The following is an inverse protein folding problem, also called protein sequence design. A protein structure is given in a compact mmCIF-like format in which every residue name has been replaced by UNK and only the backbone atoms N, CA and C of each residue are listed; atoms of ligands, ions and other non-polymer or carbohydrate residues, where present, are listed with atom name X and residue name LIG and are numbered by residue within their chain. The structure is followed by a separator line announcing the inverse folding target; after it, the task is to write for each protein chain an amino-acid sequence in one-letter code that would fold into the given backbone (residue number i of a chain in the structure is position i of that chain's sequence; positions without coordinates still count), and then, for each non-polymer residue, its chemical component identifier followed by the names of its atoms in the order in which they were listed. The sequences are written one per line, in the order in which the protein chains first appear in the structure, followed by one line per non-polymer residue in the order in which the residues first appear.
data_IF_813092477895
#
_entry.id   IF_813092477895
#
_cell.length_a   1.000
_cell.length_b   1.000
_cell.length_c   1.000
_cell.angle_alpha   90.00
_cell.angle_beta   90.00
_cell.angle_gamma   90.00
#
_symmetry.space_group_name_H-M   'P 1'
#
loop_
_entity.id
_entity.type
_entity.pdbx_description
1 polymer ?
#
# COMPACT_ATOMS: atom_id res chain seq x y z
N UNK A 1 -7.76 13.98 24.45
CA UNK A 1 -9.03 13.80 25.00
C UNK A 1 -9.83 14.18 23.53
N UNK A 2 -9.32 14.82 22.58
CA UNK A 2 -10.16 15.20 21.34
C UNK A 2 -10.63 13.77 20.63
N UNK A 3 -9.56 12.86 20.18
CA UNK A 3 -9.22 12.00 19.54
C UNK A 3 -10.38 10.86 19.93
N UNK A 4 -10.54 10.56 21.49
CA UNK A 4 -11.62 9.77 22.67
C UNK A 4 -12.87 10.54 22.30
N UNK A 5 -13.46 12.08 22.47
CA UNK A 5 -14.45 12.64 21.89
C UNK A 5 -15.00 12.14 20.68
N UNK A 6 -13.70 12.50 19.23
CA UNK A 6 -14.31 11.64 18.57
C UNK A 6 -14.91 10.51 18.21
N UNK A 7 -13.92 9.74 18.32
CA UNK A 7 -14.11 7.95 18.69
C UNK A 7 -15.71 7.90 19.29
N UNK A 8 -16.14 8.44 20.27
CA UNK A 8 -17.25 8.49 20.94
C UNK A 8 -18.84 8.97 20.25
N UNK A 9 -18.34 9.40 18.72
CA UNK A 9 -18.82 10.24 17.93
C UNK A 9 -18.86 9.57 16.77
N UNK A 10 -18.33 8.04 16.43
CA UNK A 10 -18.27 6.79 15.87
C UNK A 10 -17.26 7.49 14.82
N UNK A 11 -16.32 8.03 15.05
CA UNK A 11 -14.86 8.16 13.95
C UNK A 11 -14.06 7.69 15.01
N UNK A 12 -13.46 6.72 13.67
CA UNK A 12 -12.33 5.45 14.10
C UNK A 12 -11.21 5.29 12.88
N UNK A 13 -10.06 5.06 13.32
CA UNK A 13 -9.38 5.52 12.69
C UNK A 13 -9.16 3.50 12.00
N UNK A 14 -8.80 3.97 10.44
CA UNK A 14 -8.75 2.31 9.64
C UNK A 14 -7.67 1.99 9.82
N UNK A 15 -7.34 0.60 10.53
CA UNK A 15 -6.67 -0.44 10.60
C UNK A 15 -6.06 -1.14 9.50
N UNK A 16 -4.66 -0.42 8.72
CA UNK A 16 -4.47 -0.16 7.37
C UNK A 16 -3.05 -1.93 7.84
N UNK A 17 -2.28 -1.90 8.20
CA UNK A 17 -0.63 -2.22 7.97
C UNK A 17 -1.04 -4.04 8.29
N UNK A 18 -1.48 -4.95 7.71
CA UNK A 18 -1.00 -6.47 8.19
C UNK A 18 -2.59 -6.35 7.82
N UNK A 19 -2.99 -5.72 6.98
CA UNK A 19 -4.53 -5.97 6.52
C UNK A 19 -4.24 -6.01 4.96
N UNK A 20 -5.28 -6.93 4.37
CA UNK A 20 -5.36 -7.32 2.71
C UNK A 20 -5.44 -5.45 2.24
N UNK A 21 -5.56 -5.06 1.30
CA UNK A 21 -5.46 -3.97 0.13
C UNK A 21 -7.63 -4.19 0.36
N UNK A 22 -7.91 -3.35 0.40
CA UNK A 22 -9.45 -2.81 -0.05
C UNK A 22 -9.17 -1.36 -0.57
N UNK A 23 -9.80 -1.18 -1.79
CA UNK A 23 -9.65 0.21 -2.56
C UNK A 23 -10.68 0.44 -2.08
N UNK A 24 -11.78 0.34 -1.09
CA UNK A 24 -12.77 1.24 -0.58
C UNK A 24 -12.21 1.86 0.94
N UNK A 25 -11.09 1.28 1.19
CA UNK A 25 -10.90 1.79 2.54
C UNK A 25 -9.43 1.72 1.80
N UNK A 26 -8.68 1.79 0.95
CA UNK A 26 -7.16 2.54 0.95
C UNK A 26 -7.26 3.13 -0.07
N UNK A 27 -6.03 3.69 -0.03
CA UNK A 27 -5.36 4.52 -1.53
C UNK A 27 -3.68 4.01 -1.60
N UNK A 28 -3.67 2.96 -2.54
CA UNK A 28 -2.17 2.23 -2.85
C UNK A 28 -1.27 3.78 -2.96
N UNK A 29 -0.23 4.31 -2.82
CA UNK A 29 1.00 5.17 -3.26
C UNK A 29 1.51 4.23 -4.00
N UNK A 30 2.03 3.25 -3.40
CA UNK A 30 3.41 2.34 -4.11
C UNK A 30 2.73 0.67 -3.92
N UNK A 31 3.59 0.40 -4.70
CA UNK A 31 3.55 -1.10 -4.03
C UNK A 31 5.21 -1.57 -4.31
N UNK A 32 5.77 -2.54 -3.56
CA UNK A 32 6.93 -2.69 -3.48
C UNK A 32 6.66 -4.75 -3.40
N UNK A 33 8.03 -5.01 -4.32
CA UNK A 33 8.40 -6.42 -3.92
C UNK A 33 8.88 -6.90 -2.52
N UNK A 34 7.96 -7.75 -2.27
CA UNK A 34 8.43 -8.39 -0.89
C UNK A 34 8.07 -9.82 -0.80
N UNK A 35 9.47 -10.89 -0.52
CA UNK A 35 8.86 -12.13 -0.41
C UNK A 35 8.92 -12.31 1.01
N UNK A 36 8.52 -11.66 2.15
CA UNK A 36 7.90 -11.89 3.44
C UNK A 36 6.52 -11.19 3.83
N UNK A 37 6.27 -10.67 2.95
CA UNK A 37 4.31 -10.01 2.95
C UNK A 37 3.95 -10.33 2.00
N UNK A 38 2.45 -11.07 2.49
CA UNK A 38 1.72 -11.66 1.04
C UNK A 38 1.28 -10.77 0.13
N UNK A 39 1.16 -11.37 -1.15
CA UNK A 39 1.07 -10.12 -2.55
C UNK A 39 -0.63 -9.89 -1.92
N UNK A 40 -0.65 -8.64 -2.17
CA UNK A 40 -2.22 -7.69 -2.01
C UNK A 40 -2.29 -7.16 -0.39
N UNK A 41 -1.45 -7.75 0.49
CA UNK A 41 -1.17 -6.80 1.72
C UNK A 41 -0.72 -5.32 2.02
N UNK A 42 -0.94 -4.57 2.97
CA UNK A 42 -0.51 -3.34 3.35
C UNK A 42 0.74 -3.52 3.75
N UNK A 43 1.91 -3.19 3.74
CA UNK A 43 3.10 -2.83 4.08
C UNK A 43 3.24 -1.73 4.85
N UNK A 44 2.47 -1.19 4.47
CA UNK A 44 3.16 0.47 5.61
C UNK A 44 1.56 1.66 5.37
N UNK A 45 1.59 2.13 7.06
CA UNK A 45 0.46 2.99 5.91
C UNK A 45 1.21 4.53 5.94
N UNK A 46 1.11 5.38 5.34
CA UNK A 46 1.81 6.72 4.86
C UNK A 46 1.24 7.52 6.10
N UNK A 47 -0.20 7.36 5.79
CA UNK A 47 -1.45 8.27 6.23
C UNK A 47 -2.88 8.26 6.89
N UNK A 48 -2.98 7.72 7.84
CA UNK A 48 -3.89 7.60 8.62
C UNK A 48 -5.47 7.85 8.06
N UNK A 49 -6.25 7.02 8.01
CA UNK A 49 -7.51 6.58 6.75
C UNK A 49 -8.59 6.81 8.14
N UNK A 50 -9.99 7.15 8.17
CA UNK A 50 -11.27 7.53 9.48
C UNK A 50 -12.03 6.79 8.31
N UNK A 51 -12.78 5.93 9.19
CA UNK A 51 -14.25 5.86 8.74
C UNK A 51 -14.70 6.26 10.28
N UNK A 52 -16.02 7.16 9.33
CA UNK A 52 -17.47 7.68 10.29
C UNK A 52 -18.45 6.56 10.41
N UNK A 53 -19.17 5.62 11.27
CA UNK A 53 -19.93 5.31 11.24
C UNK A 53 -19.77 3.91 10.27
N UNK A 54 -20.16 3.60 9.29
CA UNK A 54 -19.46 2.99 8.14
C UNK A 54 -19.12 3.22 6.84
N UNK A 55 -18.91 4.87 7.05
CA UNK A 55 -18.25 5.41 5.79
C UNK A 55 -16.76 5.87 6.03
N UNK A 56 -16.68 5.54 4.58
CA UNK A 56 -14.72 5.84 5.26
C UNK A 56 -15.01 7.62 4.16
N UNK A 57 -14.60 8.05 5.44
CA UNK A 57 -14.43 9.81 5.00
C UNK A 57 -13.14 10.24 4.64
N UNK A 58 -11.97 9.18 4.62
CA UNK A 58 -10.64 9.20 4.26
C UNK A 58 -10.13 7.82 3.84
N UNK A 59 -9.42 7.15 2.67
CA UNK A 59 -9.30 6.23 2.67
C UNK A 59 -7.33 6.60 3.25
N UNK A 60 -7.44 5.43 4.04
CA UNK A 60 -5.60 5.07 4.14
C UNK A 60 -5.09 5.30 3.21
N UNK A 61 -3.82 5.86 3.28
CA UNK A 61 -3.26 5.67 1.96
C UNK A 61 -1.54 4.99 2.86
N UNK A 62 -1.51 4.20 1.17
CA UNK A 62 -0.85 2.88 1.76
C UNK A 62 0.02 2.71 1.25
N UNK A 63 1.16 2.01 1.10
CA UNK A 63 2.16 0.71 0.26
C UNK A 63 1.63 -0.65 0.74
N UNK A 64 1.66 -1.03 -0.25
CA UNK A 64 1.07 -2.70 -0.46
C UNK A 64 2.17 -3.73 -1.04
N UNK A 65 2.04 -4.39 -0.41
CA UNK A 65 2.83 -5.73 -1.23
C UNK A 65 2.86 -6.28 -2.26
N UNK A 66 3.60 -6.44 -3.79
CA UNK A 66 3.61 -7.31 -4.24
C UNK A 66 4.39 -8.25 -4.97
N UNK A 67 3.95 -9.57 -5.04
CA UNK A 67 4.60 -10.65 -5.67
C UNK A 67 5.57 -10.11 -6.87
N UNK A 68 6.91 -10.33 -6.71
CA UNK A 68 7.62 -9.88 -7.82
C UNK A 68 7.05 -10.77 -9.35
N UNK A 69 6.54 -10.78 -9.68
CA UNK A 69 5.93 -11.54 -10.94
C UNK A 69 7.52 -11.63 -12.32
N UNK A 70 7.56 -13.17 -12.74
CA UNK A 70 8.98 -13.41 -13.56
C UNK A 70 8.96 -12.42 -14.76
N UNK A 71 7.50 -11.57 -15.10
CA UNK A 71 8.04 -10.83 -16.25
C UNK A 71 8.63 -10.02 -16.16
N UNK A 72 8.51 -9.06 -14.60
CA UNK A 72 8.96 -7.67 -14.07
C UNK A 72 10.45 -7.37 -14.49
N UNK A 73 11.19 -8.66 -13.76
CA UNK A 73 12.53 -9.27 -13.50
C UNK A 73 13.10 -9.51 -15.21
N UNK A 74 12.48 -10.12 -15.98
CA UNK A 74 12.89 -9.88 -17.23
C UNK A 74 12.76 -9.14 -17.93
N UNK A 75 11.99 -7.68 -17.83
CA UNK A 75 12.27 -6.26 -18.54
C UNK A 75 13.85 -5.98 -17.74
N UNK A 76 13.92 -5.65 -16.67
CA UNK A 76 15.12 -5.21 -15.95
C UNK A 76 16.39 -5.61 -16.65
N UNK A 77 16.43 -6.64 -17.04
CA UNK A 77 17.68 -7.51 -17.53
C UNK A 77 17.86 -7.26 -18.98
N UNK A 78 17.08 -6.95 -19.63
CA UNK A 78 17.06 -6.26 -20.92
C UNK A 78 17.69 -4.97 -21.46
N UNK A 79 17.47 -4.03 -20.58
CA UNK A 79 17.73 -2.86 -20.30
C UNK A 79 19.28 -2.54 -20.18
N UNK A 80 20.06 -3.60 -19.78
CA UNK A 80 21.57 -3.44 -19.23
C UNK A 80 22.42 -3.73 -20.92
N UNK A 81 22.30 -3.84 -21.66
CA UNK A 81 23.13 -4.41 -22.68
C UNK A 81 23.45 -3.59 -23.92
N UNK A 82 23.19 -2.56 -23.71
CA UNK A 82 23.82 -1.40 -24.49
C UNK A 82 24.16 0.22 -24.51
N UNK A 83 25.40 -0.26 -23.73
CA UNK A 83 26.52 0.75 -23.10
C UNK A 83 27.87 -0.30 -22.83
N UNK A 84 28.63 -1.31 -24.02
CA UNK A 84 29.61 -1.13 -24.21
C UNK A 84 30.09 -1.20 -25.67
N UNK A 85 31.02 -1.03 -25.89
CA UNK A 85 31.49 -1.52 -27.43
C UNK A 85 31.08 -0.81 -28.68
N UNK A 86 31.25 0.47 -29.10
CA UNK A 86 31.57 0.77 -30.50
C UNK A 86 33.03 1.44 -30.16
N UNK A 87 34.09 0.63 -30.78
CA UNK A 87 35.41 1.52 -31.29
C UNK A 87 36.32 2.55 -30.97
#
# INVERSE_FOLDING_TARGET
QLLTALSNHGLIPIEAVGKTFDPYRHEALMAVASDEIPEGEVMEEFRRGYMLHTRVQRASQVVVSHRATIEEVSKELNDKDTTDEAE
#
